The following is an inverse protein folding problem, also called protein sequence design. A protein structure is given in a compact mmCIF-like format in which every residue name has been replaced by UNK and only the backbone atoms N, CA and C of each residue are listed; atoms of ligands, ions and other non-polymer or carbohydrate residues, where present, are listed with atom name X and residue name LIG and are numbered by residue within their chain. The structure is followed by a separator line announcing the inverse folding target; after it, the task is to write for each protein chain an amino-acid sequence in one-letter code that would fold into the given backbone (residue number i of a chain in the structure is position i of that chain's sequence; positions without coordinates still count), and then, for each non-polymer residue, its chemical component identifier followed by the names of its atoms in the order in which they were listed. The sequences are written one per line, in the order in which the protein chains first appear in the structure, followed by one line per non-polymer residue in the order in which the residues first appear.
data_IF_486611159480
#
_entry.id   IF_486611159480
#
_cell.length_a   1.000
_cell.length_b   1.000
_cell.length_c   1.000
_cell.angle_alpha   90.00
_cell.angle_beta   90.00
_cell.angle_gamma   90.00
#
_symmetry.space_group_name_H-M   'P 1'
#
loop_
_entity.id
_entity.type
_entity.pdbx_description
1 polymer ?
#
# COMPACT_ATOMS: atom_id res chain seq x y z
N UNK A 1 -4.72 8.27 -11.18
CA UNK A 1 -5.06 7.07 -10.84
C UNK A 1 -4.19 6.58 -9.81
N UNK A 2 -2.79 6.33 -9.34
CA UNK A 2 -2.09 6.13 -8.59
C UNK A 2 -2.40 7.01 -7.21
N UNK A 3 -2.42 8.35 -6.74
CA UNK A 3 -3.14 8.81 -5.92
C UNK A 3 -4.41 8.37 -5.40
N UNK A 4 -5.18 8.65 -5.79
CA UNK A 4 -6.76 7.73 -5.57
C UNK A 4 -6.52 6.36 -4.84
N UNK A 5 -5.89 5.36 -5.58
CA UNK A 5 -5.73 4.26 -5.23
C UNK A 5 -5.01 4.28 -3.33
N UNK A 6 -3.67 5.19 -3.60
CA UNK A 6 -3.04 5.20 -2.49
C UNK A 6 -3.96 5.33 -0.82
N UNK A 7 -5.04 6.73 -0.93
CA UNK A 7 -6.17 7.03 -0.01
C UNK A 7 -6.43 6.26 -0.23
N UNK A 8 -7.80 5.29 -0.86
CA UNK A 8 -8.92 4.71 -0.65
C UNK A 8 -7.89 3.25 0.00
N UNK A 9 -7.01 3.01 -0.31
CA UNK A 9 -5.65 1.72 0.60
C UNK A 9 -5.04 2.47 2.06
N UNK A 10 -5.16 3.49 2.07
CA UNK A 10 -4.58 3.99 3.37
C UNK A 10 -6.00 4.34 4.12
N UNK A 11 -6.72 4.57 4.01
CA UNK A 11 -8.33 5.06 4.64
C UNK A 11 -8.94 3.49 4.98
N UNK A 12 -8.96 2.51 3.92
CA UNK A 12 -9.41 1.43 3.96
C UNK A 12 -8.48 0.63 4.85
N UNK A 13 -7.47 0.22 5.13
CA UNK A 13 -6.64 -0.63 5.99
C UNK A 13 -6.66 0.16 7.61
N UNK A 14 -6.86 1.59 7.19
CA UNK A 14 -6.58 2.02 8.46
C UNK A 14 -8.36 1.97 9.26
N UNK A 15 -9.46 1.76 8.57
CA UNK A 15 -10.63 1.43 9.39
C UNK A 15 -10.58 0.04 9.74
N UNK A 16 -9.88 -0.72 9.50
CA UNK A 16 -9.94 -1.65 9.53
C UNK A 16 -9.40 -2.06 11.03
N UNK A 17 -8.41 -1.15 12.00
CA UNK A 17 -8.06 -0.81 12.98
C UNK A 17 -9.48 -0.63 14.14
N UNK A 18 -10.51 0.05 13.40
CA UNK A 18 -11.74 0.75 14.42
C UNK A 18 -12.68 -0.22 13.89
N UNK A 19 -12.78 -1.16 13.32
CA UNK A 19 -14.19 -2.07 12.44
C UNK A 19 -14.43 -2.48 13.68
N UNK A 20 -16.28 -2.93 13.88
CA UNK A 20 -16.78 -2.84 15.12
C UNK A 20 -17.43 -4.76 14.93
N UNK A 21 -16.93 -4.66 13.60
CA UNK A 21 -17.95 -6.49 13.59
C UNK A 21 -16.62 -6.87 12.00
N UNK A 22 -17.58 -8.20 11.65
CA UNK A 22 -16.93 -9.04 10.52
C UNK A 22 -17.25 -8.50 9.26
N UNK A 23 -18.30 -8.05 9.34
CA UNK A 23 -19.01 -7.65 8.02
C UNK A 23 -18.57 -6.07 7.71
N UNK A 24 -17.95 -5.29 8.63
CA UNK A 24 -17.01 -3.81 7.91
C UNK A 24 -16.09 -4.25 7.60
N UNK A 25 -15.23 -5.41 9.09
CA UNK A 25 -13.93 -5.74 8.94
C UNK A 25 -13.64 -6.15 6.62
N UNK A 26 -14.47 -7.27 6.74
CA UNK A 26 -14.42 -7.88 5.43
C UNK A 26 -14.62 -6.77 4.43
N UNK A 27 -15.56 -5.58 4.64
CA UNK A 27 -15.47 -4.64 3.17
C UNK A 27 -14.69 -3.66 3.65
N UNK A 28 -13.90 -3.29 4.44
CA UNK A 28 -12.57 -2.53 4.45
C UNK A 28 -11.60 -3.14 3.90
N UNK A 29 -11.17 -4.37 3.94
CA UNK A 29 -10.53 -5.54 3.59
C UNK A 29 -10.47 -5.56 2.13
N UNK A 30 -11.75 -6.44 1.73
CA UNK A 30 -11.77 -6.05 0.22
C UNK A 30 -11.47 -4.76 -0.78
N UNK A 31 -11.73 -3.38 -0.17
CA UNK A 31 -11.91 -2.62 -0.27
C UNK A 31 -10.17 -1.99 -0.25
N UNK A 32 -9.50 -2.49 0.21
CA UNK A 32 -7.70 -2.07 0.49
C UNK A 32 -7.27 -3.02 -0.34
N UNK A 33 -8.05 -3.61 -0.59
CA UNK A 33 -6.92 -5.03 -1.51
C UNK A 33 -7.05 -4.63 -2.83
N UNK A 34 -8.39 -4.20 -3.16
CA UNK A 34 -8.86 -4.06 -4.61
C UNK A 34 -7.73 -2.61 -5.20
N UNK A 35 -8.10 -1.32 -4.04
CA UNK A 35 -7.30 -0.37 -4.03
C UNK A 35 -5.73 -0.62 -4.19
N UNK A 36 -5.04 -2.05 -3.62
CA UNK A 36 -3.70 -2.17 -3.49
C UNK A 36 -3.45 -2.80 -4.74
N UNK A 37 -4.45 -3.83 -5.55
CA UNK A 37 -4.15 -4.08 -7.14
C UNK A 37 -4.03 -2.94 -7.87
N UNK A 38 -4.87 -1.73 -7.60
CA UNK A 38 -4.61 -0.32 -8.21
C UNK A 38 -3.55 0.11 -8.41
N UNK A 39 -3.13 0.41 -7.14
CA UNK A 39 -1.37 0.80 -6.90
C UNK A 39 -0.29 0.02 -7.53
N UNK A 40 -0.61 -1.36 -7.27
CA UNK A 40 0.01 -2.32 -8.04
C UNK A 40 0.32 -2.10 -9.89
N UNK A 41 -0.69 -1.73 -10.29
CA UNK A 41 -0.92 -1.70 -11.97
C UNK A 41 -0.40 -0.14 -12.26
N UNK A 42 -0.75 0.77 -11.69
CA UNK A 42 -0.20 2.28 -11.79
C UNK A 42 1.00 1.92 -11.66
N UNK A 43 1.83 1.92 -10.67
CA UNK A 43 3.43 1.54 -10.63
C UNK A 43 3.92 0.92 -12.06
N UNK A 44 3.78 -0.32 -12.44
CA UNK A 44 4.03 -1.38 -13.18
C UNK A 44 3.78 -0.20 -14.74
N UNK A 45 2.68 0.51 -14.69
CA UNK A 45 2.28 1.57 -16.09
C UNK A 45 3.52 2.34 -15.99
N UNK A 46 3.40 3.16 -14.77
CA UNK A 46 4.61 4.50 -14.00
C UNK A 46 5.86 3.76 -14.57
N UNK A 47 6.90 2.34 -14.55
CA UNK A 47 7.89 2.03 -14.65
C UNK A 47 7.77 1.92 -16.24
N UNK A 48 6.91 0.86 -17.31
CA UNK A 48 6.88 1.00 -18.32
C UNK A 48 6.94 2.36 -19.21
N UNK A 49 6.64 3.70 -18.93
CA UNK A 49 6.46 4.51 -19.29
C UNK A 49 7.85 5.43 -19.54
N UNK A 50 8.83 4.61 -18.37
CA UNK A 50 10.20 5.19 -18.47
C UNK A 50 10.94 4.51 -20.01
N UNK A 51 12.01 5.11 -20.18
CA UNK A 51 12.86 4.60 -20.85
C UNK A 51 13.98 3.15 -20.25
N UNK A 52 13.71 2.22 -21.08
CA UNK A 52 14.42 0.96 -20.53
C UNK A 52 13.25 0.51 -19.35
N UNK A 53 12.50 0.89 -19.13
CA UNK A 53 11.38 0.54 -18.21
C UNK A 53 11.16 -0.88 -18.05
N UNK A 54 11.10 -1.63 -18.77
CA UNK A 54 10.49 -3.21 -19.18
C UNK A 54 11.69 -3.92 -18.43
N UNK A 55 12.90 -3.47 -18.63
CA UNK A 55 13.99 -4.44 -17.64
C UNK A 55 14.11 -3.89 -16.24
N UNK A 56 13.38 -2.80 -15.52
CA UNK A 56 13.10 -3.01 -14.41
C UNK A 56 11.94 -3.57 -13.26
N UNK A 57 11.13 -4.02 -14.36
CA UNK A 57 9.82 -4.52 -14.02
C UNK A 57 10.38 -5.82 -12.52
N UNK A 58 11.13 -6.33 -13.38
CA UNK A 58 11.89 -7.51 -12.56
C UNK A 58 12.14 -7.03 -11.07
N UNK A 59 13.01 -5.56 -11.14
CA UNK A 59 13.11 -5.28 -9.46
C UNK A 59 12.05 -4.73 -8.59
N UNK A 60 10.82 -4.05 -9.64
CA UNK A 60 9.54 -3.74 -8.74
C UNK A 60 9.29 -4.92 -8.66
N UNK A 61 9.10 -6.29 -8.90
CA UNK A 61 8.51 -7.63 -8.31
C UNK A 61 9.32 -7.67 -7.51
N UNK A 62 10.45 -7.89 -7.67
CA UNK A 62 11.25 -8.50 -6.13
C UNK A 62 11.01 -7.63 -4.90
N UNK A 63 11.02 -6.23 -4.79
CA UNK A 63 10.59 -5.41 -4.02
C UNK A 63 8.69 -5.76 -3.52
N UNK A 64 8.38 -6.26 -4.34
CA UNK A 64 6.88 -6.19 -3.87
C UNK A 64 7.11 -8.10 -2.79
N UNK A 65 7.60 -8.93 -3.74
CA UNK A 65 8.10 -10.19 -2.93
C UNK A 65 8.62 -9.87 -1.62
N UNK A 66 9.58 -9.15 -1.83
CA UNK A 66 10.19 -8.58 -0.50
C UNK A 66 9.43 -7.95 0.55
N UNK A 67 8.32 -7.11 0.33
CA UNK A 67 7.58 -6.83 0.89
C UNK A 67 6.84 -7.49 1.79
N UNK A 68 5.59 -8.51 1.14
CA UNK A 68 5.31 -9.50 1.34
C UNK A 68 5.64 -10.78 2.34
N UNK A 69 6.83 -10.93 2.65
CA UNK A 69 7.59 -11.74 2.76
C UNK A 69 8.09 -11.20 4.38
N UNK A 70 8.75 -9.54 4.49
CA UNK A 70 8.51 -9.06 5.41
C UNK A 70 7.37 -8.65 6.67
N UNK A 71 6.15 -8.65 5.83
CA UNK A 71 4.69 -7.98 6.59
C UNK A 71 4.53 -9.49 7.65
N UNK A 72 4.88 -10.63 8.10
CA UNK A 72 4.91 -11.17 9.00
C UNK A 72 5.78 -10.87 9.77
N UNK A 73 7.20 -10.72 9.41
CA UNK A 73 7.44 -10.30 10.36
C UNK A 73 7.87 -9.71 11.53
N UNK A 74 7.32 -8.57 10.74
CA UNK A 74 6.67 -7.20 11.09
C UNK A 74 5.37 -6.88 11.92
N UNK A 75 4.85 -7.72 11.44
CA UNK A 75 3.05 -7.11 12.03
C UNK A 75 2.80 -8.02 12.45
N UNK A 76 2.94 -9.73 12.72
CA UNK A 76 3.02 -10.49 13.81
C UNK A 76 3.67 -10.03 15.53
N UNK A 77 4.89 -9.46 15.44
CA UNK A 77 5.37 -9.23 16.90
C UNK A 77 4.47 -7.64 17.15
N UNK A 78 4.05 -6.76 16.63
CA UNK A 78 3.31 -5.54 17.04
C UNK A 78 1.99 -6.33 16.87
N UNK A 79 1.16 -7.18 16.39
CA UNK A 79 0.02 -7.21 16.76
C UNK A 79 -0.03 -8.02 18.55
N UNK A 80 1.29 -8.60 18.77
CA UNK A 80 1.10 -9.23 19.69
C UNK A 80 1.30 -8.00 21.16
N UNK A 81 1.58 -6.90 20.23
CA UNK A 81 1.67 -6.07 21.46
C UNK A 81 0.25 -5.01 21.86
N UNK A 82 -0.07 -4.72 20.47
CA UNK A 82 -1.53 -4.41 20.00
C UNK A 82 -2.15 -4.59 18.54
N UNK A 83 -3.29 -5.34 18.68
CA UNK A 83 -4.01 -5.58 17.44
C UNK A 83 -4.34 -4.01 16.54
N UNK A 84 -4.85 -3.07 16.82
CA UNK A 84 -4.59 -1.94 16.30
C UNK A 84 -3.71 -1.44 15.60
N UNK A 85 -2.58 -1.46 16.59
CA UNK A 85 -1.10 -1.00 15.92
C UNK A 85 -1.15 -1.99 14.76
N UNK A 86 -1.11 -3.35 14.70
CA UNK A 86 -0.72 -4.05 13.53
C UNK A 86 -1.39 -3.42 12.10
N UNK A 87 -2.84 -2.87 12.38
CA UNK A 87 -3.25 -2.43 11.47
C UNK A 87 -2.82 -0.97 10.82
N UNK A 88 -2.80 0.06 12.18
CA UNK A 88 -2.52 1.41 12.04
C UNK A 88 -0.82 1.29 11.01
N UNK A 89 0.31 0.54 11.76
CA UNK A 89 1.18 0.56 10.79
C UNK A 89 1.24 1.03 8.83
N UNK A 90 0.80 -0.31 9.03
CA UNK A 90 0.53 -0.54 7.63
C UNK A 90 -0.30 1.30 6.62
N UNK A 91 -1.38 1.24 7.53
CA UNK A 91 -1.93 2.72 6.84
C UNK A 91 -1.17 3.57 7.24
N UNK A 92 0.03 4.21 7.97
CA UNK A 92 1.09 4.92 8.08
C UNK A 92 1.91 4.90 7.06
N UNK A 93 2.32 3.76 6.93
CA UNK A 93 3.56 3.88 5.76
C UNK A 93 2.85 3.98 4.29
N UNK A 94 1.19 3.46 3.94
CA UNK A 94 0.68 3.92 3.10
C UNK A 94 0.77 5.57 2.56
N UNK A 95 0.35 5.97 4.07
CA UNK A 95 -0.19 7.20 3.81
C UNK A 95 1.75 7.96 3.47
N UNK A 96 2.82 7.79 4.31
CA UNK A 96 3.99 8.30 3.91
C UNK A 96 3.99 8.54 2.48
N UNK A 97 3.55 6.89 1.93
CA UNK A 97 4.26 6.78 0.81
C UNK A 97 3.02 7.89 -0.22
N UNK A 98 2.00 8.20 -0.17
CA UNK A 98 1.18 9.46 -0.66
C UNK A 98 1.86 10.41 -0.87
N UNK A 99 2.12 10.73 0.55
CA UNK A 99 2.65 12.30 0.62
C UNK A 99 4.22 12.08 0.29
N UNK A 100 4.87 11.52 0.31
CA UNK A 100 6.20 11.18 -0.94
C UNK A 100 5.84 11.38 -2.33
N UNK A 101 4.43 10.53 -2.81
CA UNK A 101 4.67 10.38 -4.25
C UNK A 101 4.11 11.71 -4.17
N UNK A 102 2.95 12.57 -3.62
CA UNK A 102 2.63 13.92 -4.02
C UNK A 102 3.11 14.82 -3.84
N UNK A 103 4.19 14.68 -3.11
CA UNK A 103 5.30 15.55 -2.97
C UNK A 103 5.96 15.88 -4.05
N UNK A 104 6.88 14.70 -4.39
CA UNK A 104 6.82 14.19 -5.85
C UNK A 104 6.67 15.02 -7.07
N UNK A 105 5.22 14.45 -7.43
CA UNK A 105 4.59 15.08 -8.09
C UNK A 105 4.47 16.47 -8.33
N UNK A 106 4.60 17.00 -7.63
CA UNK A 106 3.96 18.46 -7.39
C UNK A 106 5.26 19.29 -7.47
N UNK A 107 6.61 18.58 -7.70
CA UNK A 107 7.60 19.01 -7.77
C UNK A 107 8.07 18.76 -9.81
N UNK A 108 7.36 18.19 -10.21
CA UNK A 108 7.36 17.72 -11.66
C UNK A 108 8.40 16.75 -11.67
N UNK A 109 8.60 15.93 -10.78
CA UNK A 109 10.16 14.78 -10.83
C UNK A 109 9.34 13.49 -10.92
N UNK A 110 8.20 13.81 -11.02
CA UNK A 110 7.72 12.33 -11.72
C UNK A 110 5.98 12.65 -12.47
#
# INVERSE_FOLDING_TARGET
MLIYSLIVSSVGVFLLAVAPGPVMLAACWVTATLACQGVQTCVNVLVLNNPRGSAFLSTVQAFRFFGISATPAVLIPVFGYSVAGAFLLPAVVVLVTLGIYGAAKARGTV
#
